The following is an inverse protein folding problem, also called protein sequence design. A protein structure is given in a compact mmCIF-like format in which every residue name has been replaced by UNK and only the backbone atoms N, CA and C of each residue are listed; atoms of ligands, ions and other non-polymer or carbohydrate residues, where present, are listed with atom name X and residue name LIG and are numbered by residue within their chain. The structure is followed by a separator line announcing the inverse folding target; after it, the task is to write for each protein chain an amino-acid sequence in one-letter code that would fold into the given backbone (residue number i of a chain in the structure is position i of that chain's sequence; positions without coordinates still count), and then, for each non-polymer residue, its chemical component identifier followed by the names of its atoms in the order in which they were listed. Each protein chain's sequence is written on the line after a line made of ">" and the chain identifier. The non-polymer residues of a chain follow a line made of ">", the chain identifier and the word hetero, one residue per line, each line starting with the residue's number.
data_IF_827117502790
#
_entry.id   IF_827117502790
#
_cell.length_a   1.000
_cell.length_b   1.000
_cell.length_c   1.000
_cell.angle_alpha   90.00
_cell.angle_beta   90.00
_cell.angle_gamma   90.00
#
_symmetry.space_group_name_H-M   'P 1'
#
loop_
_entity.id
_entity.type
_entity.pdbx_description
1 polymer ?
#
# COMPACT_ATOMS: atom_id res chain seq x y z
N UNK A 1 18.05 -11.92 -12.80
CA UNK A 1 17.02 -12.47 -13.38
C UNK A 1 16.84 -13.42 -12.38
N UNK A 2 16.92 -14.25 -11.80
CA UNK A 2 16.20 -15.80 -10.85
C UNK A 2 15.77 -14.69 -9.54
N UNK A 3 16.23 -13.43 -9.06
CA UNK A 3 15.80 -13.12 -7.67
C UNK A 3 14.23 -12.91 -8.18
N UNK A 4 14.33 -11.65 -9.56
CA UNK A 4 13.05 -11.30 -9.54
C UNK A 4 12.40 -12.01 -9.55
N UNK A 5 11.76 -12.99 -10.67
CA UNK A 5 11.35 -14.15 -10.86
C UNK A 5 10.81 -14.95 -9.46
N UNK A 6 11.95 -15.23 -8.61
CA UNK A 6 11.40 -15.79 -7.62
C UNK A 6 10.14 -14.91 -6.90
N UNK A 7 10.62 -12.85 -6.65
CA UNK A 7 9.75 -12.36 -5.82
C UNK A 7 8.30 -12.66 -6.74
N UNK A 8 8.21 -12.08 -8.35
CA UNK A 8 7.40 -12.21 -8.95
C UNK A 8 5.87 -13.66 -8.80
N UNK A 9 6.73 -14.83 -8.29
CA UNK A 9 6.36 -15.70 -8.76
C UNK A 9 5.47 -16.12 -7.38
N UNK A 10 6.43 -15.42 -6.17
CA UNK A 10 5.50 -15.25 -4.88
C UNK A 10 4.08 -14.54 -4.66
N UNK A 11 4.55 -13.38 -5.64
CA UNK A 11 3.56 -12.27 -5.76
C UNK A 11 2.54 -12.82 -6.71
N UNK A 12 2.23 -13.98 -7.06
CA UNK A 12 1.73 -14.06 -8.81
C UNK A 12 1.22 -13.36 -9.49
N UNK A 13 2.60 -12.37 -9.65
CA UNK A 13 2.76 -11.22 -10.99
C UNK A 13 3.66 -11.49 -11.47
N UNK A 14 3.93 -10.50 -12.26
CA UNK A 14 5.17 -10.40 -14.20
C UNK A 14 6.64 -9.74 -13.77
N UNK A 15 7.60 -10.80 -13.77
CA UNK A 15 8.67 -9.95 -13.69
C UNK A 15 9.35 -8.15 -13.69
N UNK A 16 8.38 -8.35 -14.93
CA UNK A 16 8.28 -6.63 -15.50
C UNK A 16 7.46 -6.15 -14.10
N UNK A 17 6.79 -6.60 -13.63
CA UNK A 17 6.12 -5.52 -12.41
C UNK A 17 6.55 -5.18 -10.86
N UNK A 18 8.30 -6.09 -10.68
CA UNK A 18 8.65 -6.29 -9.67
C UNK A 18 9.83 -5.13 -9.72
N UNK A 19 10.27 -4.03 -9.22
CA UNK A 19 11.55 -3.07 -8.78
C UNK A 19 12.24 -3.68 -8.06
N UNK A 20 13.29 -3.58 -7.70
CA UNK A 20 13.85 -4.30 -6.30
C UNK A 20 14.53 -2.50 -5.69
N UNK A 21 14.66 -2.51 -4.11
CA UNK A 21 14.89 -1.07 -3.83
C UNK A 21 15.67 -1.88 -2.37
N UNK A 22 16.12 -0.52 -1.58
CA UNK A 22 16.67 -1.07 -0.33
C UNK A 22 16.22 -1.08 0.77
N UNK A 23 14.31 -1.32 0.37
CA UNK A 23 13.76 -2.08 1.65
C UNK A 23 12.54 -1.31 1.83
N UNK A 24 11.94 -1.95 2.77
CA UNK A 24 10.28 -1.44 2.82
C UNK A 24 10.29 -0.31 2.66
N UNK A 25 11.21 1.00 3.22
CA UNK A 25 10.67 2.36 3.53
C UNK A 25 11.05 2.42 2.32
N UNK A 26 12.16 2.25 1.64
CA UNK A 26 12.07 3.13 -0.13
C UNK A 26 10.59 3.07 -0.89
N UNK A 27 10.69 1.42 -0.37
CA UNK A 27 9.18 0.98 -1.54
C UNK A 27 7.97 1.65 -0.95
N UNK A 28 7.62 1.98 0.43
CA UNK A 28 6.72 2.84 0.85
C UNK A 28 7.04 4.39 0.40
N UNK A 29 7.51 4.76 0.35
CA UNK A 29 8.12 6.15 -0.45
C UNK A 29 7.77 6.22 -1.98
N UNK A 30 8.48 5.69 -2.43
CA UNK A 30 8.27 5.36 -3.87
C UNK A 30 7.21 5.18 -4.39
N UNK A 31 6.11 4.35 -3.60
CA UNK A 31 5.00 4.02 -3.66
C UNK A 31 3.73 5.03 -3.47
N UNK A 32 4.06 5.72 -2.55
CA UNK A 32 3.18 6.65 -1.95
C UNK A 32 3.48 8.18 -2.71
N UNK A 33 4.40 8.45 -2.56
CA UNK A 33 4.69 9.98 -3.29
C UNK A 33 4.57 9.63 -4.86
N UNK A 34 5.26 8.59 -5.61
CA UNK A 34 4.79 8.35 -6.78
C UNK A 34 3.39 8.31 -7.28
N UNK A 35 2.79 7.67 -6.58
CA UNK A 35 1.20 7.75 -6.89
C UNK A 35 0.65 8.90 -6.75
N UNK A 36 0.75 9.64 -5.15
CA UNK A 36 0.29 11.05 -5.09
C UNK A 36 0.74 11.85 -6.65
N UNK A 37 2.08 12.26 -6.74
CA UNK A 37 2.00 13.17 -7.59
C UNK A 37 2.36 12.81 -9.21
N UNK A 38 1.96 11.42 -9.53
CA UNK A 38 1.38 11.18 -10.66
C UNK A 38 -0.19 11.47 -11.09
N UNK A 39 -0.67 10.97 -9.86
CA UNK A 39 -2.49 11.44 -10.02
C UNK A 39 -2.74 12.47 -9.31
N UNK A 40 -1.68 13.59 -9.05
CA UNK A 40 -2.55 15.25 -8.69
C UNK A 40 -3.20 15.92 -9.44
N UNK A 41 -3.56 15.89 -10.72
CA UNK A 41 -4.45 16.44 -11.50
C UNK A 41 -5.57 15.96 -11.57
N UNK A 42 -5.92 14.66 -11.04
CA UNK A 42 -7.34 13.87 -10.72
C UNK A 42 -8.11 14.10 -9.51
N UNK A 43 -6.95 14.46 -8.28
CA UNK A 43 -7.55 14.95 -7.08
C UNK A 43 -6.32 15.00 -6.47
N UNK A 44 -6.67 15.49 -5.00
CA UNK A 44 -5.79 15.55 -4.03
C UNK A 44 -6.19 14.47 -2.89
N UNK A 45 -7.12 13.85 -2.76
CA UNK A 45 -7.40 13.44 -1.12
C UNK A 45 -6.20 11.72 -1.19
N UNK A 46 -5.97 11.65 -0.42
CA UNK A 46 -5.24 10.54 0.43
C UNK A 46 -6.11 9.53 1.65
N UNK A 47 -6.69 8.60 1.75
CA UNK A 47 -6.88 7.76 2.28
C UNK A 47 -5.50 6.61 3.26
N UNK A 48 -5.53 6.46 4.29
CA UNK A 48 -4.67 6.07 4.92
C UNK A 48 -5.08 5.55 6.46
N UNK A 49 -4.55 4.95 7.48
CA UNK A 49 -5.37 4.57 8.45
C UNK A 49 -3.77 4.72 9.48
N UNK A 50 -4.15 5.33 10.98
CA UNK A 50 -3.96 5.71 11.78
C UNK A 50 -2.87 4.72 12.62
N UNK A 51 -2.58 3.52 11.85
CA UNK A 51 -1.35 2.51 12.88
C UNK A 51 -0.74 2.10 11.63
N UNK A 52 0.10 2.75 10.22
CA UNK A 52 0.35 2.52 9.33
C UNK A 52 1.72 2.33 9.79
N UNK A 53 3.02 1.80 9.38
CA UNK A 53 4.34 2.04 9.62
C UNK A 53 4.75 3.53 9.20
N UNK A 54 5.90 3.50 10.07
CA UNK A 54 6.37 5.23 9.58
C UNK A 54 6.91 5.74 8.85
N UNK A 55 7.08 4.88 8.06
CA UNK A 55 7.45 5.03 6.53
C UNK A 55 6.30 5.32 5.91
N UNK A 56 5.38 4.84 6.26
CA UNK A 56 4.02 5.85 5.60
C UNK A 56 3.50 7.03 6.31
N UNK A 57 3.39 7.03 7.15
CA UNK A 57 2.86 7.77 8.27
C UNK A 57 3.87 9.64 8.03
N UNK A 58 5.17 9.17 8.18
CA UNK A 58 5.66 10.36 7.62
C UNK A 58 6.01 11.04 6.40
N UNK A 59 5.71 9.90 5.22
CA UNK A 59 5.43 9.98 4.14
C UNK A 59 4.33 11.46 3.86
N UNK A 60 2.75 11.02 4.15
CA UNK A 60 1.97 11.36 4.13
C UNK A 60 1.97 12.69 4.95
N UNK A 61 2.88 12.51 5.63
CA UNK A 61 2.57 14.04 6.31
C UNK A 61 3.03 15.00 5.80
N UNK A 62 4.51 14.78 5.10
CA UNK A 62 5.29 15.40 4.10
C UNK A 62 4.21 16.04 2.76
N UNK A 63 3.27 14.79 2.42
CA UNK A 63 2.57 15.22 1.29
C UNK A 63 1.28 16.24 1.75
N UNK A 64 0.94 16.21 2.99
CA UNK A 64 0.24 17.39 3.80
C UNK A 64 0.75 18.73 3.54
N UNK A 65 1.82 18.51 3.64
CA UNK A 65 2.86 19.92 3.28
C UNK A 65 2.82 20.78 2.14
N UNK A 66 2.46 19.70 0.95
CA UNK A 66 2.60 20.16 -0.44
C UNK A 66 0.77 20.22 -0.47
N UNK A 67 0.02 19.96 0.21
CA UNK A 67 -1.46 20.52 0.16
C UNK A 67 -2.02 19.34 0.06
N UNK A 68 -1.70 18.01 -0.11
CA UNK A 68 -2.66 16.96 -0.32
C UNK A 68 -3.69 16.83 0.88
N UNK A 69 -4.48 16.58 0.92
CA UNK A 69 -5.80 15.87 1.78
C UNK A 69 -5.49 14.77 2.29
N UNK A 70 -5.18 14.13 3.66
CA UNK A 70 -4.76 12.92 4.18
C UNK A 70 -6.14 12.55 4.77
N UNK A 71 -6.53 11.69 4.81
CA UNK A 71 -7.98 11.27 5.41
C UNK A 71 -7.26 9.75 6.65
N UNK A 72 -6.99 9.77 7.43
CA UNK A 72 -6.55 8.85 8.71
C UNK A 72 -7.18 7.89 9.21
N UNK A 73 -7.65 6.65 9.30
CA UNK A 73 -8.82 5.84 9.26
C UNK A 73 -8.41 5.53 10.78
N UNK A 74 -9.04 6.05 11.83
CA UNK A 74 -9.19 5.15 12.71
C UNK A 74 -9.14 3.46 12.72
N UNK A 75 -8.81 2.80 13.87
CA UNK A 75 -9.20 1.40 14.60
C UNK A 75 -9.83 1.47 15.33
N UNK A 76 -10.53 0.27 15.52
CA UNK A 76 -11.44 -0.48 16.48
C UNK A 76 -10.48 -1.26 17.63
N UNK A 77 -11.06 -1.87 18.83
CA UNK A 77 -10.03 -2.51 20.29
C UNK A 77 -9.19 -3.13 19.45
N UNK A 78 -9.40 -3.89 18.43
CA UNK A 78 -8.54 -4.89 17.88
C UNK A 78 -7.21 -4.39 16.96
N UNK A 79 -7.63 -3.17 16.87
CA UNK A 79 -6.29 -2.64 15.73
C UNK A 79 -7.04 -2.71 14.31
N UNK A 80 -8.04 -3.21 14.32
CA UNK A 80 -8.84 -3.17 12.51
C UNK A 80 -9.10 -2.06 11.93
N UNK A 81 -9.24 -1.71 11.10
CA UNK A 81 -10.37 -0.46 10.42
C UNK A 81 -11.48 -0.86 10.08
N UNK A 82 -12.61 0.06 10.02
CA UNK A 82 -14.19 -0.01 9.45
C UNK A 82 -13.86 -0.27 8.51
N UNK A 83 -14.83 -1.08 7.91
CA UNK A 83 -15.11 -1.14 6.34
C UNK A 83 -15.61 0.07 5.18
N UNK A 84 -16.69 0.04 6.91
CA UNK A 84 -17.81 1.28 6.73
C UNK A 84 -16.78 2.54 6.35
N UNK A 85 -15.98 2.74 7.33
CA UNK A 85 -15.32 4.08 7.13
C UNK A 85 -14.57 4.64 6.29
N UNK A 86 -14.08 3.38 5.78
CA UNK A 86 -13.43 3.07 4.48
C UNK A 86 -14.17 3.57 3.24
N UNK A 87 -14.90 3.25 3.20
CA UNK A 87 -16.44 3.57 1.96
C UNK A 87 -16.54 4.86 2.16
N UNK A 88 -17.07 5.53 3.36
CA UNK A 88 -17.19 6.35 3.86
C UNK A 88 -15.67 7.82 3.40
N UNK A 89 -14.71 7.34 3.49
CA UNK A 89 -13.62 8.25 3.33
C UNK A 89 -12.98 8.30 1.71
N UNK A 90 -13.80 7.40 1.13
CA UNK A 90 -13.40 7.42 -0.15
C UNK A 90 -14.12 8.42 -1.47
N UNK A 91 -13.99 9.14 -2.04
CA UNK A 91 -15.03 9.83 -2.55
C UNK A 91 -14.36 9.89 -4.29
N UNK A 92 -14.97 10.95 -4.84
CA UNK A 92 -14.35 10.87 -6.62
C UNK A 92 -13.30 11.62 -6.73
N UNK A 93 -12.34 12.52 -5.75
CA UNK A 93 -11.47 13.16 -5.30
C UNK A 93 -10.08 12.49 -4.66
N UNK A 94 -10.13 11.35 -4.32
CA UNK A 94 -9.38 9.95 -3.73
C UNK A 94 -8.50 9.68 -4.73
N UNK A 95 -6.96 9.55 -4.55
CA UNK A 95 -6.01 9.44 -5.70
C UNK A 95 -5.22 8.08 -5.18
N UNK A 96 -5.08 8.27 -3.82
CA UNK A 96 -4.18 7.10 -3.59
C UNK A 96 -5.10 6.67 -1.62
N UNK A 97 -5.07 5.09 -2.01
CA UNK A 97 -5.65 3.99 -1.08
C UNK A 97 -4.17 3.35 -0.41
N UNK A 98 -4.20 3.56 0.66
CA UNK A 98 -2.72 3.15 1.45
C UNK A 98 -3.27 2.42 2.80
N UNK A 99 -3.31 0.79 2.86
CA UNK A 99 -3.25 0.17 3.89
C UNK A 99 -2.34 -0.68 4.27
N UNK A 100 -1.68 -1.06 5.39
CA UNK A 100 -0.77 -2.35 5.57
C UNK A 100 -1.89 -3.10 5.82
N UNK A 101 -1.12 -4.53 5.11
CA UNK A 101 -1.62 -5.76 5.29
C UNK A 101 -1.83 -6.45 6.53
N UNK A 102 -0.83 -6.32 7.52
CA UNK A 102 -0.56 -6.88 8.84
C UNK A 102 -0.31 -5.51 9.76
N UNK A 103 -0.51 -5.06 10.49
CA UNK A 103 0.06 -4.36 11.58
C UNK A 103 1.20 -4.88 12.49
N UNK A 104 2.59 -4.17 12.38
CA UNK A 104 3.34 -4.62 12.93
C UNK A 104 4.42 -4.63 14.39
N UNK A 105 3.21 -4.05 15.23
CA UNK A 105 3.09 -4.17 16.27
C UNK A 105 2.12 -5.37 17.22
N UNK A 106 0.50 -5.18 16.43
CA UNK A 106 -0.28 -5.76 17.46
C UNK A 106 -0.76 -7.26 16.26
N UNK A 107 -0.08 -7.66 15.12
CA UNK A 107 -0.43 -8.44 13.99
C UNK A 107 -1.67 -8.16 13.71
N UNK A 108 -2.30 -7.64 13.54
CA UNK A 108 -3.66 -7.50 13.05
C UNK A 108 -4.10 -6.77 11.63
N UNK A 109 -4.75 -8.32 10.98
CA UNK A 109 -4.71 -8.14 9.16
C UNK A 109 -6.27 -7.14 9.28
N UNK A 110 -5.48 -6.19 8.28
CA UNK A 110 -6.49 -4.77 7.86
C UNK A 110 -7.55 -5.32 6.30
N UNK A 111 -8.41 -5.30 6.40
CA UNK A 111 -9.08 -5.60 5.06
C UNK A 111 -9.34 -4.66 4.12
N UNK A 112 -7.08 -5.25 3.45
CA UNK A 112 -6.78 -4.48 2.11
C UNK A 112 -7.80 -4.65 0.53
N UNK A 113 -8.24 -5.68 0.59
CA UNK A 113 -9.46 -5.87 -0.28
C UNK A 113 -10.78 -4.70 -0.43
N UNK A 114 -10.99 -4.48 0.47
CA UNK A 114 -12.20 -3.50 0.54
C UNK A 114 -11.65 -2.13 -0.19
N UNK A 115 -10.29 -2.13 0.05
CA UNK A 115 -9.99 -0.69 -0.43
C UNK A 115 -10.42 -0.28 -2.13
N UNK A 116 -10.47 -1.72 -3.17
CA UNK A 116 -10.63 -1.38 -4.34
C UNK A 116 -12.16 -1.40 -4.63
N UNK A 117 -12.85 -2.27 -3.47
CA UNK A 117 -14.35 -2.37 -3.21
C UNK A 117 -14.52 -0.94 -3.48
N UNK A 118 -14.32 -0.14 -1.95
CA UNK A 118 -14.34 1.63 -1.99
C UNK A 118 -13.80 2.25 -2.73
N UNK A 119 -13.14 2.07 -3.82
CA UNK A 119 -12.35 2.72 -4.95
C UNK A 119 -13.26 3.00 -6.13
N UNK A 120 -14.00 1.62 -6.30
CA UNK A 120 -14.69 1.35 -7.62
C UNK A 120 -16.46 2.02 -7.37
N UNK A 121 -16.65 1.96 -6.18
CA UNK A 121 -18.13 2.52 -5.53
C UNK A 121 -18.09 3.86 -5.49
N UNK A 122 -16.78 4.98 -5.15
CA UNK A 122 -16.72 5.96 -5.33
C UNK A 122 -16.78 6.60 -6.51
N UNK A 123 -16.03 5.50 -7.89
CA UNK A 123 -16.01 6.16 -9.14
C UNK A 123 -14.86 7.33 -8.80
N UNK A 124 -13.87 6.64 -8.34
CA UNK A 124 -12.20 7.39 -7.69
C UNK A 124 -11.20 6.62 -8.76
N UNK A 125 -10.45 7.39 -9.01
CA UNK A 125 -9.25 7.12 -9.72
C UNK A 125 -8.35 6.84 -8.69
N UNK A 126 -8.14 6.34 -7.99
CA UNK A 126 -7.65 6.13 -6.72
C UNK A 126 -6.77 4.82 -6.74
N UNK A 127 -5.26 4.98 -6.88
CA UNK A 127 -4.46 3.48 -6.80
C UNK A 127 -4.47 2.95 -5.21
N UNK A 128 -4.27 1.92 -5.42
CA UNK A 128 -4.30 0.98 -4.13
C UNK A 128 -2.88 0.42 -3.93
N UNK A 129 -2.23 1.20 -2.39
CA UNK A 129 -1.03 0.52 -2.00
C UNK A 129 -1.64 -0.01 -0.82
N UNK A 130 -0.50 -1.29 -1.07
CA UNK A 130 -0.67 -1.96 -0.05
C UNK A 130 0.79 -2.07 1.05
N UNK A 131 1.26 -2.11 1.84
CA UNK A 131 2.14 -1.89 2.69
C UNK A 131 2.16 -3.73 3.10
N UNK A 132 3.27 -4.76 2.37
CA UNK A 132 2.73 -5.91 2.97
C UNK A 132 4.00 -6.65 3.69
N UNK A 133 4.63 -5.62 4.38
CA UNK A 133 6.31 -6.08 4.52
C UNK A 133 6.17 -6.92 5.85
N UNK A 134 5.21 -7.25 6.61
CA UNK A 134 4.90 -8.04 7.58
C UNK A 134 3.96 -9.08 7.26
N UNK A 135 3.36 -9.21 6.37
CA UNK A 135 2.57 -10.19 5.35
C UNK A 135 3.26 -11.09 4.67
N UNK A 136 4.19 -10.62 3.47
CA UNK A 136 4.52 -11.43 2.63
C UNK A 136 5.66 -12.60 3.16
N UNK A 137 5.51 -13.65 2.66
CA UNK A 137 6.33 -14.83 2.95
C UNK A 137 5.45 -15.40 4.05
N UNK A 138 4.35 -15.04 4.62
CA UNK A 138 3.43 -15.63 5.99
C UNK A 138 2.05 -15.53 5.26
N UNK A 139 1.39 -14.31 4.45
CA UNK A 139 0.51 -14.80 3.87
C UNK A 139 0.26 -14.94 2.69
N UNK A 140 -0.62 -15.53 1.91
CA UNK A 140 -0.61 -15.94 0.46
C UNK A 140 -1.26 -14.40 0.01
N UNK A 141 -0.55 -13.30 -0.57
CA UNK A 141 -0.44 -12.22 -1.50
C UNK A 141 -0.52 -12.56 -2.87
N UNK A 142 -1.60 -11.92 -3.28
CA UNK A 142 -1.92 -12.10 -4.98
C UNK A 142 -2.51 -10.76 -5.21
N UNK A 143 -1.32 -9.39 -5.83
CA UNK A 143 -1.97 -8.05 -5.68
C UNK A 143 -3.09 -8.32 -6.18
N UNK A 144 -3.39 -8.78 -7.88
CA UNK A 144 -4.08 -7.99 -8.53
C UNK A 144 -5.26 -9.11 -8.30
N UNK A 145 -5.60 -10.39 -7.18
CA UNK A 145 -6.73 -10.59 -6.91
C UNK A 145 -7.08 -9.76 -5.53
N UNK A 146 -6.24 -9.18 -5.13
CA UNK A 146 -6.47 -8.26 -3.34
C UNK A 146 -6.94 -6.65 -4.73
N UNK A 147 -7.27 -6.89 -5.88
CA UNK A 147 -7.31 -5.32 -6.39
C UNK A 147 -6.11 -3.99 -6.24
N UNK A 148 -4.68 -4.67 -5.70
CA UNK A 148 -3.83 -3.59 -5.28
C UNK A 148 -3.06 -3.34 -6.45
N UNK A 149 -2.27 -2.35 -6.78
CA UNK A 149 -1.71 -1.29 -7.56
C UNK A 149 -0.31 -1.17 -7.53
N UNK A 150 -0.28 -1.52 -6.05
CA UNK A 150 1.11 -0.81 -5.53
C UNK A 150 1.22 -1.81 -4.44
N UNK A 151 2.28 -2.60 -4.29
CA UNK A 151 2.83 -3.70 -2.81
C UNK A 151 4.37 -3.24 -2.58
N UNK A 152 4.34 -2.97 -1.09
CA UNK A 152 5.75 -3.26 -0.90
C UNK A 152 5.90 -4.36 0.21
N UNK A 153 7.48 -4.79 -0.17
CA UNK A 153 7.72 -5.84 0.66
C UNK A 153 9.28 -5.97 1.04
N UNK A 154 9.38 -6.46 1.74
CA UNK A 154 10.91 -6.20 2.65
C UNK A 154 11.49 -7.67 2.87
N UNK A 155 12.82 -7.90 2.38
CA UNK A 155 13.64 -9.23 2.89
C UNK A 155 13.72 -9.50 4.23
N UNK A 156 14.16 -8.31 5.16
CA UNK A 156 14.26 -8.44 6.90
C UNK A 156 13.76 -9.33 7.96
N UNK A 157 11.87 -9.16 6.68
CA UNK A 157 10.90 -9.85 7.80
C UNK A 157 10.29 -11.51 7.55
N UNK A 158 11.42 -11.96 6.55
CA UNK A 158 11.38 -13.34 6.19
C UNK A 158 12.59 -14.14 5.80
N UNK A 159 13.72 -13.56 7.29
CA UNK A 159 15.03 -14.17 7.32
C UNK A 159 16.01 -13.70 6.35
N UNK A 160 15.52 -12.99 5.61
CA UNK A 160 16.52 -12.42 4.17
C UNK A 160 17.25 -11.11 4.54
N UNK A 161 18.23 -11.03 4.15
CA UNK A 161 19.22 -9.52 4.06
C UNK A 161 18.46 -8.43 4.47
N UNK A 162 19.15 -7.71 5.27
CA UNK A 162 18.95 -6.41 5.37
C UNK A 162 19.20 -4.92 4.15
N UNK A 163 18.77 -4.51 3.65
CA UNK A 163 19.32 -3.80 2.85
C UNK A 163 18.07 -4.31 1.57
N UNK A 164 17.36 -5.12 1.53
CA UNK A 164 17.09 -5.33 0.48
C UNK A 164 15.29 -5.22 0.84
N UNK A 165 14.64 -4.89 -0.54
CA UNK A 165 13.04 -4.84 -0.46
C UNK A 165 12.73 -4.77 -2.00
N UNK A 166 11.43 -4.97 -2.14
CA UNK A 166 10.83 -4.32 -3.61
C UNK A 166 9.64 -4.06 -3.46
N UNK A 167 9.39 -3.24 -4.11
CA UNK A 167 8.13 -2.65 -4.74
C UNK A 167 7.45 -3.24 -6.03
N UNK A 168 5.98 -3.63 -5.70
CA UNK A 168 5.03 -4.28 -6.95
C UNK A 168 4.63 -3.38 -7.64
N UNK A 169 4.46 -2.84 -9.03
CA UNK A 169 4.23 -1.96 -9.29
C UNK A 169 2.97 -2.62 -10.46
N UNK A 170 1.73 -2.78 -10.63
CA UNK A 170 0.84 -3.17 -11.92
C UNK A 170 1.16 -2.38 -12.99
N UNK A 171 1.06 -3.32 -13.96
CA UNK A 171 1.70 -2.76 -15.39
C UNK A 171 0.58 -1.66 -15.76
N UNK A 172 1.19 -0.91 -16.14
CA UNK A 172 -0.04 0.24 -16.64
C UNK A 172 -0.01 1.02 -15.91
N UNK A 173 0.37 1.31 -14.51
CA UNK A 173 0.25 1.81 -13.71
C UNK A 173 1.51 3.04 -13.14
#
# INVERSE_FOLDING_TARGET
>A
ENARSNVARRLFCRDDEVYFTSGGTESNNLAVQGAAHAMRRRGRRIVTTSVEHPSIDETVKHLENEGFEVIRLGVDKNGRISERELFEAVTPDTILVSIMAVNNETGTIQPVEAARTAVTRAKSPALVHCDAVQAFGKLPLKPAAMGVDLMTVSSHKIHGPKGVGALYVKKGV
#
